data_IF_246354332615
#
_entry.id   IF_246354332615
#
_cell.length_a   1.000
_cell.length_b   1.000
_cell.length_c   1.000
_cell.angle_alpha   90.00
_cell.angle_beta   90.00
_cell.angle_gamma   90.00
#
_symmetry.space_group_name_H-M   'P 1'
#
loop_
_entity.id
_entity.type
_entity.pdbx_description
1 polymer ?
#
# COMPACT_ATOMS: atom_id res chain seq x y z
N UNK A 1 36.15 -73.70 14.01
CA UNK A 1 35.22 -74.23 15.65
C UNK A 1 34.62 -73.00 16.36
N UNK A 2 33.69 -73.30 16.94
CA UNK A 2 32.94 -72.20 17.73
C UNK A 2 31.91 -71.58 17.06
N UNK A 3 30.72 -71.66 17.32
CA UNK A 3 29.89 -70.49 16.31
C UNK A 3 28.98 -69.34 17.56
N UNK A 4 27.94 -68.89 17.38
CA UNK A 4 27.42 -67.31 17.23
C UNK A 4 27.02 -66.76 18.68
N UNK A 5 26.75 -65.18 18.61
CA UNK A 5 26.26 -64.86 19.87
C UNK A 5 25.20 -63.65 19.37
N UNK A 6 24.04 -63.51 19.79
CA UNK A 6 23.08 -62.65 19.19
C UNK A 6 22.81 -61.52 20.11
N UNK A 7 22.32 -60.53 20.24
CA UNK A 7 21.26 -60.00 20.54
C UNK A 7 21.56 -59.23 22.07
N UNK A 8 21.54 -57.87 21.98
CA UNK A 8 20.33 -57.06 22.77
C UNK A 8 20.97 -55.84 23.40
N UNK A 9 20.55 -54.38 23.49
CA UNK A 9 18.91 -53.92 23.10
C UNK A 9 19.45 -52.44 23.97
N UNK A 10 18.70 -51.58 23.25
CA UNK A 10 18.22 -50.12 24.25
C UNK A 10 18.89 -49.55 24.87
N UNK A 11 17.81 -48.23 24.79
CA UNK A 11 18.68 -47.21 25.86
C UNK A 11 19.76 -46.10 25.94
N UNK A 12 19.35 -44.76 25.12
CA UNK A 12 20.52 -44.10 25.26
C UNK A 12 19.47 -42.52 24.89
N UNK A 13 18.22 -42.42 25.56
CA UNK A 13 17.47 -41.45 25.39
C UNK A 13 17.41 -40.49 26.77
N UNK A 14 18.23 -39.37 26.73
CA UNK A 14 17.59 -37.78 27.51
C UNK A 14 18.48 -37.12 27.20
N UNK A 15 18.20 -35.80 27.25
CA UNK A 15 18.72 -34.84 27.33
C UNK A 15 19.01 -33.64 26.27
N UNK A 16 18.46 -33.50 25.06
CA UNK A 16 18.49 -32.46 24.42
C UNK A 16 17.38 -31.54 24.98
N UNK A 17 17.12 -31.10 25.67
CA UNK A 17 16.17 -29.93 25.75
C UNK A 17 15.43 -28.62 24.98
N UNK A 18 14.94 -28.88 24.28
CA UNK A 18 14.60 -28.25 23.18
C UNK A 18 13.70 -26.83 24.06
N UNK A 19 14.88 -25.85 23.67
CA UNK A 19 14.73 -24.07 23.11
C UNK A 19 13.71 -24.10 22.48
N UNK A 20 12.46 -24.51 23.01
CA UNK A 20 11.06 -23.66 21.61
C UNK A 20 11.16 -22.24 21.95
N UNK A 21 12.15 -21.67 20.97
CA UNK A 21 12.39 -20.75 20.32
C UNK A 21 10.83 -20.18 19.22
N UNK A 22 9.77 -19.72 20.11
CA UNK A 22 8.62 -19.62 18.99
C UNK A 22 8.61 -19.06 18.01
N UNK A 23 8.22 -19.77 16.92
CA UNK A 23 8.71 -19.05 15.51
C UNK A 23 8.19 -20.18 14.48
N UNK A 24 7.01 -20.32 14.75
CA UNK A 24 6.64 -20.74 13.35
C UNK A 24 5.68 -20.20 12.97
N UNK A 25 5.52 -20.03 11.80
CA UNK A 25 4.61 -20.18 10.54
C UNK A 25 3.89 -18.81 10.77
N UNK A 26 4.42 -17.67 10.34
CA UNK A 26 3.75 -16.49 9.57
C UNK A 26 4.21 -16.98 8.43
N UNK A 27 4.03 -18.29 7.45
CA UNK A 27 4.20 -18.15 6.34
C UNK A 27 3.89 -16.82 5.31
N UNK A 28 5.28 -16.36 4.57
CA UNK A 28 4.95 -14.96 3.65
C UNK A 28 3.46 -16.00 2.71
N UNK A 29 2.38 -15.41 2.92
CA UNK A 29 1.13 -15.50 1.77
C UNK A 29 1.77 -14.71 0.55
N UNK A 30 2.52 -15.58 -0.25
CA UNK A 30 2.77 -14.53 -2.00
C UNK A 30 1.67 -15.25 -2.33
N UNK A 31 1.30 -14.32 -3.52
CA UNK A 31 0.48 -14.82 -4.66
C UNK A 31 -0.89 -14.02 -4.45
N UNK A 32 -1.94 -14.45 -5.20
CA UNK A 32 -3.09 -13.50 -5.11
C UNK A 32 -3.67 -13.78 -4.15
N UNK A 33 -3.35 -14.63 -3.05
CA UNK A 33 -4.22 -14.55 -2.01
C UNK A 33 -3.21 -13.90 -0.53
N UNK A 34 -2.42 -13.17 -1.24
CA UNK A 34 -1.67 -12.22 -0.11
C UNK A 34 -2.02 -11.40 0.88
N UNK A 35 -1.78 -11.61 2.00
CA UNK A 35 -2.67 -10.71 3.04
C UNK A 35 -1.48 -9.92 4.24
N UNK A 36 -2.23 -8.57 4.91
CA UNK A 36 -1.53 -7.90 5.39
C UNK A 36 -0.56 -8.60 6.88
N UNK A 37 0.39 -8.64 7.30
CA UNK A 37 1.02 -9.10 8.24
C UNK A 37 1.13 -8.24 9.16
N UNK A 38 0.94 -8.49 10.41
CA UNK A 38 1.02 -8.24 11.90
C UNK A 38 2.63 -7.45 11.97
N UNK A 39 3.67 -8.37 11.71
CA UNK A 39 4.73 -8.08 11.75
C UNK A 39 5.21 -6.95 11.07
N UNK A 40 4.95 -6.83 9.86
CA UNK A 40 5.27 -6.22 8.53
C UNK A 40 4.85 -4.92 9.37
N UNK A 41 3.43 -4.83 9.49
CA UNK A 41 3.13 -3.47 10.07
C UNK A 41 3.89 -2.57 11.42
N UNK A 42 4.01 -3.69 11.85
CA UNK A 42 4.87 -3.46 13.63
C UNK A 42 6.02 -2.83 13.34
N UNK A 43 6.87 -3.70 12.17
CA UNK A 43 8.39 -3.04 11.97
C UNK A 43 8.59 -1.60 11.19
N UNK A 44 7.32 -1.64 10.01
CA UNK A 44 6.77 -0.42 9.46
C UNK A 44 6.81 1.00 10.61
N UNK A 45 5.95 0.40 12.10
CA UNK A 45 6.28 1.45 12.87
C UNK A 45 6.93 1.86 13.60
N UNK A 46 8.20 0.76 13.89
CA UNK A 46 9.20 1.29 14.86
C UNK A 46 9.94 1.64 13.87
N UNK A 47 10.09 1.71 12.91
CA UNK A 47 10.90 2.34 11.88
C UNK A 47 10.42 3.75 11.24
N UNK A 48 8.90 3.91 11.77
CA UNK A 48 8.71 5.30 11.05
C UNK A 48 8.82 6.37 12.16
N UNK A 49 9.17 5.60 14.00
CA UNK A 49 9.27 6.80 15.09
C UNK A 49 9.89 6.95 15.21
N UNK A 50 11.63 6.07 14.44
CA UNK A 50 12.71 6.67 14.79
C UNK A 50 13.07 7.83 13.94
N UNK A 51 12.38 7.80 12.47
CA UNK A 51 12.33 8.87 12.02
C UNK A 51 11.48 10.42 11.85
N UNK A 52 12.28 10.93 13.66
CA UNK A 52 11.28 11.76 14.33
C UNK A 52 11.24 13.07 13.57
N UNK A 53 11.70 13.86 12.15
CA UNK A 53 11.46 14.74 11.41
C UNK A 53 11.12 14.64 9.88
N UNK A 54 10.75 15.64 9.17
CA UNK A 54 9.86 15.31 8.22
C UNK A 54 10.86 15.17 7.18
N UNK A 55 12.25 15.25 7.27
CA UNK A 55 12.95 14.94 5.59
C UNK A 55 13.29 13.22 6.15
N UNK A 56 13.77 12.71 7.03
CA UNK A 56 13.62 11.63 7.33
C UNK A 56 12.60 10.39 7.68
N UNK A 57 11.73 11.22 7.37
CA UNK A 57 10.27 10.15 8.02
C UNK A 57 9.89 10.03 6.14
N UNK A 58 9.79 11.29 5.65
CA UNK A 58 9.75 10.83 3.91
C UNK A 58 10.74 10.03 3.24
N UNK A 59 11.74 9.88 3.96
CA UNK A 59 12.74 9.00 3.28
C UNK A 59 12.94 7.82 3.60
N UNK A 60 12.21 7.84 4.33
CA UNK A 60 11.66 6.24 5.48
C UNK A 60 10.83 5.46 4.63
N UNK A 61 9.63 6.09 4.35
CA UNK A 61 8.59 6.34 3.69
C UNK A 61 8.61 5.55 1.97
N UNK A 62 9.46 6.50 1.71
CA UNK A 62 9.95 6.41 0.21
C UNK A 62 10.78 5.01 0.07
N UNK A 63 11.77 4.79 0.80
CA UNK A 63 12.32 3.18 0.98
C UNK A 63 11.69 2.41 1.25
N UNK A 64 10.54 2.62 1.86
CA UNK A 64 9.76 1.76 2.22
C UNK A 64 8.76 1.07 0.91
N UNK A 65 8.30 2.34 0.20
CA UNK A 65 7.64 2.23 -0.88
C UNK A 65 8.71 1.01 -1.94
N UNK A 66 9.52 1.61 -2.19
CA UNK A 66 10.57 1.17 -3.41
C UNK A 66 10.50 -0.22 -2.61
N UNK A 67 10.64 -0.76 -1.58
CA UNK A 67 11.00 -2.23 -1.07
C UNK A 67 9.80 -2.88 -0.96
N UNK A 68 8.50 -2.30 -1.13
CA UNK A 68 7.28 -2.58 -1.33
C UNK A 68 7.41 -3.46 -2.55
N UNK A 69 7.81 -2.93 -3.34
CA UNK A 69 7.30 -2.51 -4.94
C UNK A 69 6.97 -1.82 -5.78
N UNK A 70 6.61 -0.40 -5.53
CA UNK A 70 6.06 0.84 -5.83
C UNK A 70 7.15 1.24 -6.47
N UNK A 71 6.53 1.88 -7.72
CA UNK A 71 7.08 2.76 -8.63
C UNK A 71 7.37 4.74 -8.28
N UNK A 72 8.34 4.58 -7.74
CA UNK A 72 8.06 6.10 -6.94
C UNK A 72 8.27 7.81 -8.47
N UNK A 73 7.13 8.43 -7.54
CA UNK A 73 7.07 9.34 -8.82
C UNK A 73 8.57 10.12 -9.37
N UNK A 74 9.17 9.67 -9.08
CA UNK A 74 10.77 10.68 -9.25
C UNK A 74 11.78 9.80 -10.29
N UNK A 75 11.16 8.72 -10.69
CA UNK A 75 11.91 7.26 -11.60
C UNK A 75 12.59 7.85 -12.74
N UNK A 76 13.26 7.93 -13.45
CA UNK A 76 14.00 8.79 -14.62
C UNK A 76 13.12 8.25 -15.86
N UNK A 77 12.35 6.77 -15.80
CA UNK A 77 11.68 6.39 -16.86
C UNK A 77 10.22 7.19 -17.01
N UNK A 78 9.87 7.90 -16.06
CA UNK A 78 8.63 8.67 -16.22
C UNK A 78 8.48 9.90 -15.62
N UNK A 79 9.66 10.34 -15.08
CA UNK A 79 9.76 12.04 -15.11
C UNK A 79 9.53 12.44 -16.56
N UNK A 80 9.79 11.96 -17.64
CA UNK A 80 9.81 12.93 -18.93
C UNK A 80 8.69 12.84 -19.82
N UNK A 81 7.60 12.44 -19.22
CA UNK A 81 6.17 12.61 -19.59
C UNK A 81 5.10 12.87 -18.21
N UNK A 82 5.71 12.70 -17.20
CA UNK A 82 4.98 12.83 -15.79
C UNK A 82 5.43 13.36 -14.77
N UNK A 83 6.35 14.84 -14.99
CA UNK A 83 6.35 15.46 -13.68
C UNK A 83 5.87 17.03 -14.73
N UNK A 84 5.31 17.59 -14.10
CA UNK A 84 5.15 19.42 -13.72
C UNK A 84 5.28 19.21 -12.37
N UNK A 85 7.06 19.78 -11.27
CA UNK A 85 6.98 19.67 -9.98
C UNK A 85 6.49 21.00 -9.76
N UNK A 86 5.21 21.09 -9.13
CA UNK A 86 4.43 22.10 -8.40
C UNK A 86 4.61 22.32 -7.01
N UNK A 87 5.55 22.19 -6.86
CA UNK A 87 6.79 22.68 -5.33
C UNK A 87 5.83 21.76 -4.25
N UNK A 88 4.95 21.10 -4.22
CA UNK A 88 4.12 20.48 -2.66
C UNK A 88 5.19 19.09 -2.67
N UNK A 89 5.41 19.16 -2.01
CA UNK A 89 6.51 17.83 -1.62
C UNK A 89 5.66 16.92 -1.34
N UNK A 90 5.09 15.81 -2.01
CA UNK A 90 4.31 14.79 -1.89
C UNK A 90 5.48 13.17 -1.58
N UNK A 91 5.10 12.49 -0.98
CA UNK A 91 5.83 11.14 -1.39
C UNK A 91 5.07 10.12 -1.58
N UNK A 92 5.09 9.20 -2.69
CA UNK A 92 4.05 8.50 -3.60
C UNK A 92 5.06 7.86 -4.40
N UNK A 93 4.51 7.09 -5.17
CA UNK A 93 4.59 6.47 -6.54
C UNK A 93 3.31 5.38 -6.94
N UNK A 94 3.55 4.85 -7.74
CA UNK A 94 2.22 3.72 -8.85
C UNK A 94 2.23 2.47 -8.84
N UNK A 95 1.75 1.54 -8.35
CA UNK A 95 1.72 0.30 -8.80
C UNK A 95 0.80 -0.23 -10.20
N UNK A 96 1.16 -0.23 -10.98
CA UNK A 96 0.96 -0.35 -12.52
C UNK A 96 -0.01 -1.39 -13.03
N UNK A 97 -0.88 -0.91 -13.35
CA UNK A 97 -2.10 -1.62 -13.77
C UNK A 97 -2.00 -2.70 -14.67
N UNK A 98 -2.81 -3.81 -15.00
CA UNK A 98 -2.39 -4.78 -16.04
C UNK A 98 -3.50 -4.14 -17.70
N UNK A 99 -4.05 -3.04 -17.38
CA UNK A 99 -4.84 -2.47 -19.05
C UNK A 99 -3.83 -2.08 -19.34
N UNK A 100 -4.07 -1.89 -21.13
CA UNK A 100 -2.72 -1.18 -21.80
C UNK A 100 -2.91 0.76 -21.67
N UNK A 101 -2.19 1.19 -22.21
CA UNK A 101 -1.83 2.70 -21.44
C UNK A 101 -2.88 3.59 -22.67
N UNK A 102 -3.38 2.86 -23.09
CA UNK A 102 -4.58 4.06 -23.59
C UNK A 102 -5.57 3.77 -22.87
N UNK A 103 -6.03 3.49 -21.71
CA UNK A 103 -7.83 3.61 -21.05
C UNK A 103 -6.96 3.45 -19.21
N UNK A 104 -6.40 4.21 -18.87
CA UNK A 104 -5.62 4.52 -17.68
C UNK A 104 -6.70 4.86 -16.63
N UNK A 105 -7.26 4.36 -16.33
CA UNK A 105 -8.20 5.11 -15.07
C UNK A 105 -7.45 4.38 -14.08
N UNK A 106 -7.30 5.11 -13.08
CA UNK A 106 -6.50 5.52 -11.56
C UNK A 106 -7.69 5.88 -10.38
N UNK A 107 -7.33 4.25 -9.24
CA UNK A 107 -7.51 4.64 -7.87
C UNK A 107 -6.25 5.23 -7.07
N UNK A 108 -6.52 5.98 -6.68
CA UNK A 108 -5.63 6.81 -5.25
C UNK A 108 -5.85 6.10 -4.12
N UNK A 109 -5.00 5.83 -3.65
CA UNK A 109 -4.37 5.31 -1.92
C UNK A 109 -3.90 6.02 -1.49
N UNK A 110 -4.05 6.42 -0.26
CA UNK A 110 -3.23 6.83 0.58
C UNK A 110 -3.72 7.52 2.08
N UNK A 111 -2.50 8.60 2.43
CA UNK A 111 -2.66 9.62 3.87
C UNK A 111 -1.99 10.30 4.21
N UNK A 112 -1.95 11.28 4.94
CA UNK A 112 -0.91 11.81 6.05
C UNK A 112 0.09 11.18 6.29
N UNK A 113 1.19 11.96 5.44
CA UNK A 113 2.72 11.72 5.88
C UNK A 113 3.21 11.44 7.44
N UNK A 114 2.42 12.24 7.72
CA UNK A 114 2.81 12.23 9.56
C UNK A 114 2.04 11.35 10.26
N UNK A 115 0.71 10.91 9.76
CA UNK A 115 -0.04 10.39 10.09
C UNK A 115 -0.12 8.80 10.58
N UNK A 116 -0.69 8.68 11.59
CA UNK A 116 -0.93 6.83 12.70
C UNK A 116 -1.01 5.86 11.17
N UNK A 117 -1.88 6.27 10.11
CA UNK A 117 -1.76 5.13 9.17
C UNK A 117 -0.55 4.67 7.97
N UNK A 118 0.16 5.39 8.03
CA UNK A 118 1.51 5.38 7.05
C UNK A 118 1.95 4.36 6.94
N UNK A 119 2.17 2.84 8.04
CA UNK A 119 1.79 2.02 8.04
C UNK A 119 1.37 1.25 7.36
N UNK A 120 0.27 0.95 7.43
CA UNK A 120 -1.07 0.52 7.08
C UNK A 120 -1.06 0.80 5.74
N UNK A 121 -1.03 1.97 4.77
CA UNK A 121 -0.82 2.37 3.56
C UNK A 121 -0.29 1.60 3.25
N UNK A 122 1.61 1.39 3.57
CA UNK A 122 2.65 0.89 3.06
C UNK A 122 2.23 -0.97 2.46
N UNK A 123 1.87 -1.29 3.81
CA UNK A 123 1.04 -2.74 3.78
C UNK A 123 0.18 -2.57 2.63
N UNK A 124 -0.95 -2.13 3.01
CA UNK A 124 -1.80 -2.43 1.79
C UNK A 124 -0.84 -2.19 0.53
N UNK A 125 0.15 -1.47 -0.02
CA UNK A 125 0.27 -0.74 -1.05
C UNK A 125 1.34 -2.28 -1.41
N UNK A 126 2.22 -3.03 -0.51
CA UNK A 126 2.95 -3.59 -0.57
C UNK A 126 1.96 -5.41 -1.28
N UNK A 127 0.97 -5.53 -0.50
CA UNK A 127 -0.03 -6.43 -0.58
C UNK A 127 -0.55 -6.56 -1.93
N UNK A 128 -0.83 -4.97 -2.60
CA UNK A 128 -1.55 -4.83 -3.94
C UNK A 128 -0.29 -4.94 -4.82
N UNK A 129 1.03 -4.79 -4.56
CA UNK A 129 1.73 -5.47 -5.40
C UNK A 129 2.11 -6.55 -5.90
N UNK A 130 2.04 -7.46 -4.48
CA UNK A 130 2.13 -8.80 -4.86
C UNK A 130 1.20 -9.41 -5.53
N UNK A 131 -0.29 -9.35 -4.99
CA UNK A 131 -1.28 -9.62 -5.91
C UNK A 131 -1.40 -9.36 -7.41
N UNK A 132 -0.85 -8.24 -7.64
CA UNK A 132 -0.96 -7.71 -9.35
C UNK A 132 0.22 -8.73 -10.29
N UNK A 133 1.12 -9.00 -9.43
CA UNK A 133 1.76 -10.34 -9.87
C UNK A 133 1.38 -11.34 -10.68
N UNK A 134 0.15 -11.82 -10.24
CA UNK A 134 -0.67 -13.18 -10.05
C UNK A 134 -1.79 -13.02 -11.12
N UNK A 135 -2.34 -11.83 -10.16
CA UNK A 135 -3.80 -11.53 -10.55
C UNK A 135 -4.30 -10.75 -11.62
N UNK A 136 -5.46 -10.58 -11.91
CA UNK A 136 -5.63 -9.05 -12.49
C UNK A 136 -5.89 -7.93 -11.54
N UNK A 137 -5.55 -7.97 -10.38
CA UNK A 137 -5.84 -6.33 -9.33
C UNK A 137 -4.49 -6.12 -9.02
N UNK A 138 -4.34 -4.70 -9.09
CA UNK A 138 -5.50 -3.94 -9.88
C UNK A 138 -5.37 -3.71 -11.03
N UNK A 139 -6.93 -3.80 -11.60
CA UNK A 139 -6.58 -3.99 -13.42
C UNK A 139 -6.44 -2.55 -13.56
N UNK A 140 -6.48 -1.62 -13.28
CA UNK A 140 -6.13 -0.05 -12.87
C UNK A 140 -4.84 0.42 -12.16
N UNK A 141 -4.18 1.60 -12.47
CA UNK A 141 -3.09 1.87 -11.94
C UNK A 141 -3.81 2.54 -10.38
N UNK A 142 -2.56 2.19 -9.61
CA UNK A 142 -2.97 2.22 -8.10
C UNK A 142 -2.15 3.61 -7.94
N UNK A 143 -2.13 5.22 -7.78
CA UNK A 143 -1.34 6.20 -7.44
C UNK A 143 -1.33 6.00 -5.42
N UNK A 144 -0.20 5.58 -5.13
CA UNK A 144 0.30 5.62 -3.59
C UNK A 144 0.56 7.20 -2.75
N UNK A 145 0.22 7.60 -2.57
CA UNK A 145 0.20 9.39 -1.85
C UNK A 145 0.11 9.55 -0.71
N UNK A 146 1.52 10.39 -0.18
CA UNK A 146 1.33 10.87 1.14
C UNK A 146 1.60 12.59 1.60
N UNK A 147 1.03 13.46 2.19
CA UNK A 147 0.73 14.82 1.72
C UNK A 147 1.37 14.87 3.45
N UNK A 148 1.89 16.59 3.12
CA UNK A 148 2.42 17.15 4.28
C UNK A 148 1.09 17.67 5.30
N UNK A 149 -0.35 17.73 4.93
CA UNK A 149 -0.95 17.97 5.65
C UNK A 149 -1.99 19.27 5.05
N UNK A 150 -3.11 19.45 5.81
CA UNK A 150 -4.55 20.23 5.13
C UNK A 150 -5.62 19.29 3.90
N UNK A 151 -6.17 19.90 2.74
CA UNK A 151 -6.75 19.37 1.91
C UNK A 151 -5.90 18.68 1.21
N UNK A 152 -5.07 17.29 1.10
CA UNK A 152 -4.52 16.52 0.37
C UNK A 152 -4.99 15.58 -0.35
N UNK A 153 -6.18 15.59 -0.31
CA UNK A 153 -6.99 15.29 -1.61
C UNK A 153 -6.46 16.14 -2.87
N UNK A 154 -7.12 17.49 -2.57
CA UNK A 154 -7.19 18.24 -3.43
C UNK A 154 -5.48 18.54 -3.92
N UNK A 155 -4.61 18.72 -2.79
CA UNK A 155 -3.34 18.68 -3.06
C UNK A 155 -2.71 17.31 -4.35
N UNK A 156 -2.95 16.29 -3.94
CA UNK A 156 -3.25 14.99 -4.93
C UNK A 156 -3.59 15.01 -6.46
N UNK A 157 -5.10 15.53 -6.04
CA UNK A 157 -5.75 16.29 -7.52
C UNK A 157 -5.13 17.29 -8.46
N UNK A 158 -4.16 18.01 -7.58
CA UNK A 158 -3.50 19.39 -8.69
C UNK A 158 -2.15 18.39 -8.97
N UNK A 159 -1.66 17.50 -8.43
CA UNK A 159 -0.16 17.32 -8.98
C UNK A 159 -0.23 16.04 -9.49
N UNK A 160 -1.35 14.86 -9.42
CA UNK A 160 -1.35 14.23 -9.93
C UNK A 160 -2.10 14.18 -11.77
N UNK A 161 -1.36 13.00 -12.41
CA UNK A 161 -1.12 13.11 -14.04
C UNK A 161 -1.95 12.74 -15.08
N UNK A 162 -2.88 12.14 -14.48
CA UNK A 162 -4.16 11.48 -14.50
C UNK A 162 -5.39 12.94 -14.60
N UNK A 163 -5.80 13.20 -16.20
CA UNK A 163 -7.02 14.12 -15.97
C UNK A 163 -7.64 13.22 -14.82
N UNK A 164 -8.92 14.74 -14.41
CA UNK A 164 -9.72 14.08 -13.50
C UNK A 164 -11.00 12.99 -13.68
N UNK A 165 -11.21 12.99 -14.71
CA UNK A 165 -12.32 11.91 -15.41
C UNK A 165 -11.61 10.37 -15.30
N UNK A 166 -10.52 10.57 -15.44
CA UNK A 166 -9.49 8.88 -15.24
C UNK A 166 -9.48 8.50 -13.83
N UNK A 167 -9.57 9.84 -12.90
CA UNK A 167 -9.55 9.72 -11.48
C UNK A 167 -11.29 8.95 -10.80
N UNK A 168 -11.35 7.56 -10.16
CA UNK A 168 -12.21 6.95 -9.97
C UNK A 168 -12.72 7.15 -8.77
N UNK A 169 -11.56 6.68 -7.89
CA UNK A 169 -11.99 7.77 -5.80
C UNK A 169 -10.52 7.50 -5.82
N UNK A 170 -10.52 8.03 -4.78
CA UNK A 170 -9.72 7.88 -3.19
C UNK A 170 -10.39 7.27 -2.43
N UNK A 171 -8.84 6.85 -2.00
CA UNK A 171 -9.42 5.72 -0.73
C UNK A 171 -7.96 6.38 0.40
N UNK A 172 -8.74 6.72 1.63
CA UNK A 172 -7.72 7.59 2.45
C UNK A 172 -7.87 6.77 3.75
N UNK A 173 -6.87 6.58 4.29
CA UNK A 173 -6.91 6.02 5.89
C UNK A 173 -7.05 8.14 6.33
N UNK A 174 -8.21 8.22 7.41
CA UNK A 174 -8.67 9.54 7.88
C UNK A 174 -9.77 9.66 8.21
N UNK A 175 -10.32 9.92 8.86
CA UNK A 175 -11.94 9.70 8.84
C UNK A 175 -12.43 11.32 8.62
N UNK A 176 -11.56 12.77 8.64
CA UNK A 176 -12.22 13.65 8.59
C UNK A 176 -12.17 14.21 7.14
N UNK A 177 -13.21 14.85 6.60
CA UNK A 177 -13.45 15.84 4.83
C UNK A 177 -14.47 15.13 4.26
N UNK A 178 -14.96 15.66 3.21
CA UNK A 178 -15.79 15.41 2.17
C UNK A 178 -16.01 14.28 1.32
N UNK A 179 -17.08 13.69 1.39
CA UNK A 179 -17.11 12.28 0.53
C UNK A 179 -17.12 12.57 -0.98
N UNK A 180 -16.63 13.77 -1.53
CA UNK A 180 -16.09 13.88 -2.67
C UNK A 180 -15.50 15.28 -3.05
N UNK A 181 -14.41 15.00 -3.75
CA UNK A 181 -13.32 16.33 -4.25
C UNK A 181 -13.52 16.66 -5.60
N UNK A 182 -13.75 18.22 -6.06
CA UNK A 182 -13.67 18.50 -7.46
C UNK A 182 -14.54 17.60 -8.25
N UNK A 183 -15.81 16.88 -7.92
CA UNK A 183 -16.49 15.80 -8.59
C UNK A 183 -15.53 14.27 -8.44
N UNK A 184 -14.32 14.04 -7.60
CA UNK A 184 -13.68 13.03 -7.48
C UNK A 184 -14.51 12.25 -6.13
N UNK A 185 -15.27 10.76 -6.08
CA UNK A 185 -15.56 10.18 -5.00
C UNK A 185 -14.31 10.12 -4.02
N UNK A 186 -14.49 9.80 -2.52
CA UNK A 186 -13.72 10.23 -1.66
C UNK A 186 -13.90 9.15 -0.76
N UNK A 187 -13.70 7.65 -0.40
CA UNK A 187 -13.64 6.72 0.60
C UNK A 187 -13.08 7.01 1.78
N UNK A 188 -13.57 6.87 2.76
CA UNK A 188 -12.53 7.33 3.66
C UNK A 188 -12.82 5.90 5.04
N UNK A 189 -11.70 5.63 5.47
CA UNK A 189 -11.63 4.48 6.36
C UNK A 189 -10.99 5.21 7.41
N UNK A 190 -11.53 4.83 8.73
CA UNK A 190 -11.25 5.58 10.35
C UNK A 190 -10.14 4.63 10.22
N UNK A 191 -9.24 5.53 11.29
CA UNK A 191 -7.88 5.16 11.58
C UNK A 191 -7.63 4.42 13.12
N UNK A 192 -8.26 4.81 13.55
CA UNK A 192 -8.76 3.05 15.13
C UNK A 192 -8.69 2.41 15.09
N UNK A 193 -9.16 1.55 13.33
CA UNK A 193 -8.52 0.34 13.74
C UNK A 193 -7.19 -0.32 13.95
N UNK A 194 -7.08 -1.15 14.02
CA UNK A 194 -5.45 -2.08 14.11
C UNK A 194 -4.67 -2.35 13.02
N UNK A 195 -3.78 -1.19 12.69
CA UNK A 195 -3.02 -1.05 11.58
C UNK A 195 -2.73 -2.70 10.34
N UNK A 196 -3.43 -3.59 11.00
CA UNK A 196 -3.40 -4.61 9.92
C UNK A 196 -5.03 -4.56 9.48
N UNK A 197 -5.74 -4.60 10.18
CA UNK A 197 -7.43 -4.63 9.77
C UNK A 197 -7.59 -2.93 9.01
N UNK A 198 -6.84 -2.26 9.23
CA UNK A 198 -7.01 -0.97 8.15
C UNK A 198 -6.11 -1.23 7.12
N UNK A 199 -5.10 -1.95 6.74
CA UNK A 199 -4.33 -2.33 5.56
C UNK A 199 -5.15 -3.19 4.90
N UNK A 200 -5.98 -4.51 5.38
CA UNK A 200 -7.21 -4.80 4.76
C UNK A 200 -8.13 -4.60 4.60
N UNK A 201 -8.87 -3.45 4.97
CA UNK A 201 -10.12 -2.63 4.71
C UNK A 201 -9.80 -1.72 3.33
N UNK A 202 -8.28 -1.01 3.39
CA UNK A 202 -7.55 -0.33 2.22
C UNK A 202 -7.57 -1.05 1.08
N UNK A 203 -6.92 -2.03 1.22
CA UNK A 203 -7.21 -3.29 -0.04
C UNK A 203 -8.45 -3.51 -0.58
N UNK A 204 -9.01 -3.94 0.33
CA UNK A 204 -10.74 -4.30 -0.15
C UNK A 204 -11.53 -2.91 -1.26
N UNK A 205 -11.34 -1.69 0.04
CA UNK A 205 -11.95 -0.68 -0.83
C UNK A 205 -11.28 0.43 -1.80
N UNK A 206 -9.72 -0.14 -1.83
CA UNK A 206 -8.93 -0.45 -3.35
C UNK A 206 -9.61 -0.59 -4.46
N UNK A 207 -9.90 -2.11 -4.37
CA UNK A 207 -10.79 -3.14 -5.07
C UNK A 207 -12.62 -2.85 -5.49
N UNK A 208 -13.18 -1.62 -3.86
CA UNK A 208 -14.10 -1.91 -4.73
C UNK A 208 -14.20 -0.13 -5.74
N UNK A 209 -13.59 0.63 -5.03
CA UNK A 209 -13.47 1.70 -6.07
C UNK A 209 -12.77 1.81 -7.51
N UNK A 210 -11.96 0.44 -7.61
CA UNK A 210 -11.94 -0.07 -9.30
C UNK A 210 -13.00 -0.21 -10.09
N UNK A 211 -14.07 -0.57 -9.27
CA UNK A 211 -15.39 -0.98 -9.87
C UNK A 211 -16.26 0.54 -10.63
N UNK A 212 -15.81 1.62 -9.39
CA UNK A 212 -16.97 2.78 -9.47
C UNK A 212 -16.72 2.87 -11.15
N UNK A 213 -17.82 3.67 -11.79
CA UNK A 213 -17.18 4.38 -13.52
C UNK A 213 -16.62 5.63 -13.30
N UNK A 214 -16.40 6.12 -14.60
CA UNK A 214 -15.77 7.60 -14.63
C UNK A 214 -16.65 8.48 -14.13
N UNK A 215 -16.30 9.28 -13.29
CA UNK A 215 -17.38 10.69 -13.26
C UNK A 215 -17.43 11.30 -15.04
N UNK A 216 -18.23 11.63 -15.43
CA UNK A 216 -18.94 11.76 -16.73
C UNK A 216 -18.13 13.49 -16.70
N UNK A 217 -17.87 13.48 -18.18
CA UNK A 217 -16.97 14.60 -18.33
C UNK A 217 -18.06 16.33 -18.18
N UNK A 218 -19.38 15.87 -18.52
CA UNK A 218 -20.32 16.97 -18.46
C UNK A 218 -20.50 16.94 -16.45
N UNK A 219 -20.11 16.18 -15.71
CA UNK A 219 -20.32 16.12 -14.00
C UNK A 219 -19.28 17.41 -13.71
N UNK A 220 -17.98 16.99 -14.39
CA UNK A 220 -17.21 17.86 -14.56
C UNK A 220 -17.07 18.94 -14.71
N UNK A 221 -17.60 19.89 -15.44
CA UNK A 221 -17.98 20.66 -16.25
C UNK A 221 -18.83 21.59 -15.65
N UNK A 222 -19.51 21.65 -14.98
CA UNK A 222 -21.04 22.10 -14.32
C UNK A 222 -20.57 22.15 -12.58
N UNK A 223 -19.42 22.28 -12.23
CA UNK A 223 -18.93 22.89 -11.14
C UNK A 223 -17.80 23.43 -11.11
N UNK A 224 -17.42 24.22 -12.44
CA UNK A 224 -16.53 25.62 -11.72
C UNK A 224 -17.00 26.48 -11.20
N UNK A 225 -16.92 26.92 -9.81
CA UNK A 225 -17.45 27.73 -9.45
C UNK A 225 -16.43 29.31 -10.41
N UNK A 226 -17.43 30.59 -10.88
CA UNK A 226 -16.79 31.78 -10.99
C UNK A 226 -16.27 32.36 -9.87
#
# INVERSE_FOLDING_TARGET
>A
MRAPLLVSLLAGFVGLTAAGCAGADEAAHFGPEAVPSARAVAALTDTLAEARSTTPRRAAIRRALVRAGVTPFGDGRLQARFQTDLGIPLVGGFIPGRHPLGRAELVVLGTRVDGGAVPAVIEAAHVLVQRSQYATVPERTVEVAFWPGGDGVRQVLRSSLWPRDQIRAFVVAGGEGPATVDGVPVIRLDVDAGGVDLAAALIEQTAEAARIPAPSSDTLATRSPR
#
